data_IF_981200897329
#
_entry.id   IF_981200897329
#
_cell.length_a   1.000
_cell.length_b   1.000
_cell.length_c   1.000
_cell.angle_alpha   90.00
_cell.angle_beta   90.00
_cell.angle_gamma   90.00
#
_symmetry.space_group_name_H-M   'P 1'
#
loop_
_entity.id
_entity.type
_entity.pdbx_description
1 polymer ?
#
# COMPACT_ATOMS: atom_id res chain seq x y z
N UNK A 1 -12.84 41.98 -4.39
CA UNK A 1 -11.38 41.98 -4.45
C UNK A 1 -11.32 41.31 -5.71
N UNK A 2 -10.25 41.54 -7.15
CA UNK A 2 -10.06 40.90 -8.34
C UNK A 2 -9.62 39.29 -8.04
N UNK A 3 -10.18 38.25 -8.82
CA UNK A 3 -9.95 37.07 -8.85
C UNK A 3 -8.38 37.28 -8.92
N UNK A 4 -7.92 36.17 -8.67
CA UNK A 4 -6.12 35.96 -8.67
C UNK A 4 -6.32 34.51 -9.98
N UNK A 5 -7.71 33.90 -10.65
CA UNK A 5 -7.61 32.94 -11.20
C UNK A 5 -7.42 34.09 -12.85
N UNK A 6 -6.73 33.56 -13.75
CA UNK A 6 -6.06 33.67 -15.05
C UNK A 6 -7.48 33.44 -15.74
N UNK A 7 -8.19 34.50 -16.81
CA UNK A 7 -9.01 33.98 -17.83
C UNK A 7 -8.56 33.15 -18.78
N UNK A 8 -6.96 32.81 -19.23
CA UNK A 8 -6.44 32.23 -20.15
C UNK A 8 -6.53 30.67 -19.38
N UNK A 9 -7.18 30.05 -19.90
CA UNK A 9 -6.53 28.59 -20.68
C UNK A 9 -5.40 28.03 -20.54
N UNK A 10 -5.15 26.86 -19.49
CA UNK A 10 -3.35 26.57 -19.64
C UNK A 10 -3.19 26.21 -20.75
N UNK A 11 -2.09 26.82 -20.98
CA UNK A 11 -1.17 26.71 -22.10
C UNK A 11 -0.17 25.82 -22.37
N UNK A 12 0.60 25.16 -20.46
CA UNK A 12 1.85 24.29 -20.41
C UNK A 12 1.68 23.13 -20.86
N UNK A 13 0.60 22.31 -21.23
CA UNK A 13 0.14 21.21 -21.09
C UNK A 13 0.89 20.30 -20.33
N UNK A 14 1.03 20.93 -19.04
CA UNK A 14 1.18 20.13 -17.80
C UNK A 14 0.28 18.94 -17.36
N UNK A 15 1.07 17.91 -17.29
CA UNK A 15 0.38 16.58 -16.49
C UNK A 15 0.89 16.10 -15.06
N UNK A 16 0.18 16.68 -13.97
CA UNK A 16 0.34 16.44 -12.80
C UNK A 16 -0.02 14.53 -12.15
N UNK A 17 0.83 13.98 -11.81
CA UNK A 17 0.41 13.12 -11.24
C UNK A 17 0.85 12.41 -9.81
N UNK A 18 -0.25 12.41 -9.10
CA UNK A 18 0.02 12.88 -7.26
C UNK A 18 -0.16 11.24 -7.09
N UNK A 19 0.80 10.83 -6.39
CA UNK A 19 1.70 9.64 -5.40
C UNK A 19 0.44 9.72 -4.00
N UNK A 20 -0.54 8.61 -3.70
CA UNK A 20 -1.14 8.57 -2.18
C UNK A 20 0.08 9.19 -1.41
N UNK A 21 0.78 8.41 -1.14
CA UNK A 21 1.71 8.85 -0.01
C UNK A 21 1.99 10.49 0.42
N UNK A 22 2.11 11.15 -0.59
CA UNK A 22 2.28 12.36 -0.53
C UNK A 22 0.70 13.48 0.01
N UNK A 23 -0.67 12.15 -0.56
CA UNK A 23 -1.38 12.73 -0.24
C UNK A 23 -2.04 12.40 1.53
N UNK A 24 -1.69 11.11 1.66
CA UNK A 24 -1.73 10.76 3.42
C UNK A 24 -0.72 11.31 4.69
N UNK A 25 0.29 12.13 4.09
CA UNK A 25 1.05 13.16 4.20
C UNK A 25 0.90 14.19 4.75
N UNK A 26 0.04 14.85 3.69
CA UNK A 26 -0.76 16.52 3.84
C UNK A 26 -1.81 15.98 4.75
N UNK A 27 -2.62 14.95 4.57
CA UNK A 27 -3.55 14.69 5.83
C UNK A 27 -3.18 14.56 6.82
N UNK A 28 -2.17 13.52 7.33
CA UNK A 28 -1.46 13.56 8.62
C UNK A 28 -0.71 14.91 9.07
N UNK A 29 -0.47 15.72 8.34
CA UNK A 29 -0.07 17.12 8.91
C UNK A 29 -1.34 18.30 9.15
N UNK A 30 -2.62 17.71 8.50
CA UNK A 30 -3.02 19.01 8.40
C UNK A 30 -4.09 18.11 9.61
N UNK A 31 -4.53 16.74 10.33
CA UNK A 31 -4.64 16.50 11.14
C UNK A 31 -3.86 16.70 13.08
N UNK A 32 -2.65 16.53 12.66
CA UNK A 32 -1.78 16.56 13.59
C UNK A 32 -2.06 18.30 14.24
N UNK A 33 -1.97 18.97 12.85
CA UNK A 33 -1.71 20.36 13.07
C UNK A 33 -3.10 20.92 13.90
N UNK A 34 -4.41 20.22 13.17
CA UNK A 34 -5.90 20.81 13.81
C UNK A 34 -5.84 19.95 15.81
N UNK A 35 -5.08 18.59 15.98
CA UNK A 35 -5.04 18.25 17.16
C UNK A 35 -4.41 18.77 17.97
N UNK A 36 -3.18 19.53 17.35
CA UNK A 36 -2.22 19.82 18.72
C UNK A 36 -2.48 21.38 18.80
N UNK A 37 -3.53 21.88 18.35
CA UNK A 37 -3.98 23.61 18.43
C UNK A 37 -3.18 24.79 17.64
N UNK A 38 -2.17 24.50 16.84
CA UNK A 38 -1.27 25.26 16.20
C UNK A 38 -2.13 26.24 15.72
N UNK A 39 -1.08 27.24 15.45
CA UNK A 39 -2.17 28.65 15.51
C UNK A 39 -0.74 28.85 14.05
N UNK A 40 -2.29 29.74 13.09
CA UNK A 40 -1.44 29.60 12.04
C UNK A 40 -1.77 28.96 10.56
N UNK A 41 -1.63 29.23 9.29
CA UNK A 41 -1.84 28.54 8.49
C UNK A 41 -1.22 27.42 8.06
N UNK A 42 -1.48 25.92 7.53
CA UNK A 42 -0.93 25.02 7.28
C UNK A 42 -0.09 25.17 5.64
N UNK A 43 1.32 25.04 5.91
CA UNK A 43 1.95 25.29 4.68
C UNK A 43 3.20 23.78 4.74
N UNK A 44 3.16 23.80 3.63
CA UNK A 44 4.21 22.50 3.54
C UNK A 44 4.71 22.64 1.61
N UNK A 45 5.85 22.12 1.91
CA UNK A 45 6.75 21.88 0.34
C UNK A 45 6.08 20.21 -0.23
N UNK A 46 6.27 20.29 -1.62
CA UNK A 46 5.72 18.98 -2.80
C UNK A 46 6.92 18.94 -3.37
N UNK A 47 7.23 17.73 -3.72
CA UNK A 47 9.03 17.30 -4.09
C UNK A 47 8.55 16.00 -4.79
N UNK A 48 9.20 15.84 -5.69
CA UNK A 48 9.11 14.56 -6.32
C UNK A 48 10.53 15.03 -7.93
N UNK A 49 9.84 14.08 -9.15
CA UNK A 49 10.38 14.59 -9.82
C UNK A 49 9.73 14.91 -11.45
N UNK A 50 10.72 15.56 -12.15
CA UNK A 50 9.78 15.95 -13.20
C UNK A 50 10.54 15.34 -14.28
N UNK A 51 9.74 14.75 -15.41
CA UNK A 51 10.03 14.34 -16.56
C UNK A 51 9.75 15.21 -17.88
N UNK A 52 10.40 16.05 -18.25
CA UNK A 52 10.10 17.36 -18.91
C UNK A 52 8.58 18.29 -18.55
N UNK A 53 6.96 17.35 -18.96
CA UNK A 53 6.23 18.39 -18.61
C UNK A 53 4.93 17.06 -17.67
N UNK A 54 5.79 16.35 -17.53
CA UNK A 54 5.03 15.29 -16.51
C UNK A 54 5.73 15.89 -15.46
N UNK A 55 4.89 15.60 -14.41
CA UNK A 55 5.32 16.38 -12.79
C UNK A 55 5.01 14.74 -12.00
N UNK A 56 5.68 14.16 -11.23
CA UNK A 56 5.49 13.58 -10.29
C UNK A 56 5.18 13.82 -9.04
N UNK A 57 4.40 14.01 -7.95
CA UNK A 57 4.71 14.55 -6.50
C UNK A 57 4.48 13.16 -6.06
N UNK A 58 5.49 12.77 -5.16
CA UNK A 58 5.89 11.57 -4.88
C UNK A 58 6.16 12.02 -3.06
N UNK A 59 6.31 12.74 -2.73
CA UNK A 59 6.89 13.63 -1.03
C UNK A 59 6.24 15.07 -0.63
N UNK A 60 5.95 14.85 0.32
CA UNK A 60 5.63 15.98 1.13
C UNK A 60 5.58 16.31 2.80
N UNK A 61 6.37 17.48 2.89
CA UNK A 61 6.61 17.47 4.65
C UNK A 61 6.51 19.13 4.52
N UNK A 62 5.93 19.10 5.99
CA UNK A 62 5.55 21.02 6.40
C UNK A 62 6.74 21.97 6.53
N UNK A 63 6.16 22.60 6.45
CA UNK A 63 7.05 24.28 5.86
C UNK A 63 6.84 24.72 7.06
N UNK A 64 8.14 24.53 8.53
CA UNK A 64 7.85 26.14 9.79
C UNK A 64 7.69 27.16 9.10
N UNK A 65 6.87 27.94 9.91
CA UNK A 65 6.65 29.52 9.75
C UNK A 65 7.41 30.21 10.91
N UNK A 66 8.20 31.38 10.88
CA UNK A 66 8.94 32.19 11.49
C UNK A 66 7.49 33.56 12.25
N UNK A 67 8.42 33.80 13.08
CA UNK A 67 7.32 34.32 13.98
C UNK A 67 6.87 35.40 13.60
N UNK A 68 5.08 35.74 13.24
CA UNK A 68 4.61 36.38 12.28
C UNK A 68 4.88 38.38 13.17
N UNK A 69 5.09 39.02 12.83
CA UNK A 69 5.02 40.31 12.42
C UNK A 69 3.91 41.33 12.32
N UNK A 70 3.03 41.94 12.56
CA UNK A 70 1.58 42.26 12.31
C UNK A 70 1.50 43.14 10.66
N UNK A 71 2.34 43.51 10.23
CA UNK A 71 2.67 43.46 8.64
C UNK A 71 2.82 42.94 7.45
N UNK A 72 3.62 41.46 8.51
CA UNK A 72 3.95 40.14 7.54
C UNK A 72 3.08 39.05 7.99
N UNK A 73 1.82 38.63 8.08
CA UNK A 73 1.34 37.74 8.93
C UNK A 73 1.68 36.02 8.58
N UNK A 74 2.58 35.72 7.89
CA UNK A 74 3.03 34.62 7.26
C UNK A 74 4.39 34.81 6.86
N UNK A 75 5.45 34.34 7.34
CA UNK A 75 6.50 34.40 7.02
C UNK A 75 7.41 32.72 6.98
N UNK A 76 7.84 32.19 6.20
CA UNK A 76 8.90 30.73 5.89
C UNK A 76 10.12 30.96 6.99
N UNK A 77 10.26 30.18 7.55
CA UNK A 77 11.54 30.21 8.02
C UNK A 77 12.58 29.59 7.30
N UNK A 78 13.51 30.53 6.39
CA UNK A 78 14.05 30.23 5.16
C UNK A 78 15.15 28.82 6.18
N UNK A 79 15.79 29.14 6.88
CA UNK A 79 16.62 28.48 7.90
C UNK A 79 16.74 27.47 7.72
N UNK A 80 15.51 26.84 8.69
CA UNK A 80 15.22 25.37 8.63
C UNK A 80 14.44 24.95 6.92
N UNK A 81 14.03 25.59 6.37
CA UNK A 81 13.59 25.07 4.63
C UNK A 81 14.50 24.95 3.83
N UNK A 82 15.68 25.68 4.08
CA UNK A 82 16.95 25.24 3.04
C UNK A 82 17.57 24.00 3.88
N UNK A 83 17.67 23.85 5.33
CA UNK A 83 18.60 22.87 5.85
C UNK A 83 17.30 21.78 5.67
N UNK A 84 16.02 21.23 5.69
CA UNK A 84 15.44 20.64 5.32
C UNK A 84 15.35 20.05 4.08
N UNK A 85 15.24 20.52 2.77
CA UNK A 85 15.46 20.68 1.74
C UNK A 85 16.78 19.79 1.16
N UNK A 86 17.95 20.74 2.02
CA UNK A 86 19.13 19.69 1.67
C UNK A 86 19.41 18.17 2.14
N UNK A 87 18.87 17.95 3.41
CA UNK A 87 18.52 16.66 4.00
C UNK A 87 17.77 15.64 3.02
N UNK A 88 16.40 16.52 2.46
CA UNK A 88 15.90 15.48 1.25
C UNK A 88 16.25 15.14 0.08
N UNK A 89 17.19 16.20 -0.51
CA UNK A 89 18.61 15.80 -1.48
C UNK A 89 19.03 14.28 -1.19
N UNK A 90 19.68 14.95 -0.43
CA UNK A 90 20.60 13.86 0.02
C UNK A 90 20.14 12.41 0.08
N UNK A 91 18.97 12.72 0.25
CA UNK A 91 18.15 10.63 0.67
C UNK A 91 17.25 10.80 -0.79
N UNK A 92 16.91 11.53 -1.42
CA UNK A 92 16.42 11.38 -2.70
C UNK A 92 16.75 12.65 -3.83
N UNK A 93 17.97 12.34 -4.31
CA UNK A 93 18.50 12.76 -5.28
C UNK A 93 17.62 13.49 -6.59
N UNK A 94 16.82 12.47 -7.05
CA UNK A 94 16.59 12.91 -8.42
C UNK A 94 14.72 13.61 -8.05
N UNK A 95 14.86 13.63 -6.47
CA UNK A 95 13.74 14.65 -6.56
C UNK A 95 13.69 16.02 -5.88
N UNK A 96 13.33 17.09 -6.89
CA UNK A 96 13.54 18.36 -6.55
C UNK A 96 11.86 18.75 -6.10
N UNK A 97 12.19 20.35 -6.10
CA UNK A 97 11.15 20.87 -5.25
C UNK A 97 9.84 21.32 -6.20
N UNK A 98 9.07 20.79 -6.53
CA UNK A 98 7.70 21.24 -7.58
C UNK A 98 6.58 22.30 -6.81
N UNK A 99 6.55 22.60 -5.57
CA UNK A 99 5.42 23.19 -5.25
C UNK A 99 5.12 22.87 -4.07
N UNK A 100 4.13 23.87 -3.82
CA UNK A 100 3.52 23.64 -1.98
C UNK A 100 2.30 23.50 -1.86
N UNK A 101 1.69 23.07 -0.75
CA UNK A 101 0.21 22.60 -0.62
C UNK A 101 -0.28 23.74 0.50
N UNK A 102 -1.35 23.94 1.04
CA UNK A 102 -2.09 24.43 1.84
C UNK A 102 -3.52 23.77 1.96
N UNK A 103 -4.05 24.49 2.87
CA UNK A 103 -6.01 24.41 3.18
C UNK A 103 -6.35 25.22 3.13
N UNK A 104 -7.57 25.10 2.41
CA UNK A 104 -8.29 26.24 1.88
C UNK A 104 -10.23 25.71 2.23
N UNK A 105 -10.75 26.73 3.13
CA UNK A 105 -12.19 26.37 3.30
C UNK A 105 -13.20 26.40 2.71
N UNK A 106 -12.76 27.55 1.33
CA UNK A 106 -13.33 28.17 0.51
C UNK A 106 -14.41 26.97 -0.79
N UNK A 107 -15.39 26.76 -0.95
CA UNK A 107 -15.68 25.81 -1.66
C UNK A 107 -15.35 26.27 -3.14
N UNK A 108 -15.33 27.05 -3.50
CA UNK A 108 -14.58 27.71 -4.80
C UNK A 108 -13.33 27.48 -5.26
N UNK A 109 -12.07 26.94 -4.01
CA UNK A 109 -10.98 26.67 -3.56
C UNK A 109 -10.19 28.02 -4.40
N UNK A 110 -10.42 29.13 -4.25
CA UNK A 110 -10.20 30.33 -5.28
C UNK A 110 -8.55 30.74 -4.05
N UNK A 111 -7.33 30.99 -4.94
CA UNK A 111 -6.03 31.66 -4.20
C UNK A 111 -6.62 32.63 -3.85
N UNK A 112 -5.88 32.92 -2.54
CA UNK A 112 -6.19 34.42 -1.88
C UNK A 112 -4.79 35.14 -2.06
N UNK A 113 -4.76 36.54 -1.74
CA UNK A 113 -3.45 37.48 -1.66
C UNK A 113 -2.56 36.85 -0.88
N UNK A 114 -2.94 36.13 0.24
CA UNK A 114 -1.67 35.86 0.89
C UNK A 114 -1.21 34.46 0.12
N UNK A 115 -1.92 33.63 -0.51
CA UNK A 115 -1.02 33.02 -0.87
C UNK A 115 -0.29 33.32 -2.28
N UNK A 116 -1.16 34.09 -2.97
CA UNK A 116 0.02 34.79 -3.97
C UNK A 116 1.73 35.54 -3.07
N UNK A 117 1.12 36.11 -2.39
CA UNK A 117 2.56 36.71 -1.38
C UNK A 117 3.68 35.58 -1.02
N UNK A 118 2.82 34.00 -0.27
CA UNK A 118 3.42 32.78 0.02
C UNK A 118 4.63 32.45 -1.00
N UNK A 119 3.70 32.08 -2.30
CA UNK A 119 4.33 31.79 -3.85
C UNK A 119 5.39 32.37 -3.92
N UNK A 120 5.54 33.84 -3.93
CA UNK A 120 6.15 35.05 -4.92
C UNK A 120 7.59 34.78 -3.55
N UNK A 121 7.47 34.52 -2.32
CA UNK A 121 8.88 34.20 -1.60
C UNK A 121 9.56 32.56 -1.96
N UNK A 122 8.62 31.57 -2.26
CA UNK A 122 8.77 30.21 -2.42
C UNK A 122 9.66 30.30 -4.10
N UNK A 123 8.82 31.04 -5.20
CA UNK A 123 9.41 30.95 -6.39
C UNK A 123 11.20 31.63 -6.12
N UNK A 124 11.79 31.71 -5.01
CA UNK A 124 12.96 32.03 -5.12
C UNK A 124 13.82 30.90 -5.08
N UNK A 125 13.35 29.64 -5.13
CA UNK A 125 13.81 28.56 -4.66
C UNK A 125 13.54 27.51 -6.00
N UNK A 126 12.25 27.78 -6.64
CA UNK A 126 12.32 27.03 -8.33
C UNK A 126 11.16 28.04 -8.81
N UNK A 127 11.74 28.15 -9.93
CA UNK A 127 11.13 29.20 -11.28
C UNK A 127 9.68 28.71 -11.64
N UNK A 128 9.49 27.63 -11.34
CA UNK A 128 7.74 26.92 -11.87
C UNK A 128 7.33 26.01 -10.41
N UNK A 129 6.43 26.90 -9.83
CA UNK A 129 5.98 25.84 -8.54
C UNK A 129 4.41 26.04 -8.85
N UNK A 130 4.06 24.65 -8.46
CA UNK A 130 2.47 24.34 -8.14
C UNK A 130 1.70 24.36 -6.87
N UNK A 131 0.74 25.25 -6.85
CA UNK A 131 0.23 25.27 -5.87
C UNK A 131 -1.31 23.90 -5.41
N UNK A 132 -0.91 23.55 -4.58
CA UNK A 132 -1.68 22.26 -4.23
C UNK A 132 -2.56 23.20 -2.96
N UNK A 133 -3.98 22.95 -2.74
CA UNK A 133 -4.85 23.27 -2.31
C UNK A 133 -5.86 22.13 -1.45
N UNK A 134 -5.94 21.82 -0.52
CA UNK A 134 -7.20 20.76 0.13
C UNK A 134 -7.95 21.06 1.08
N UNK A 135 -9.06 20.67 0.97
CA UNK A 135 -9.94 21.11 1.62
C UNK A 135 -10.22 20.16 2.80
N UNK A 136 -9.75 20.66 3.90
CA UNK A 136 -10.19 19.02 5.10
C UNK A 136 -11.64 19.39 5.45
N UNK A 137 -12.25 20.39 4.81
CA UNK A 137 -13.60 20.01 5.56
C UNK A 137 -14.70 18.13 5.02
N UNK A 138 -15.35 17.92 5.62
CA UNK A 138 -15.76 16.25 5.39
C UNK A 138 -16.92 16.94 4.33
N UNK A 139 -17.58 17.51 3.97
CA UNK A 139 -18.31 18.50 3.00
C UNK A 139 -17.32 18.67 1.50
N UNK A 140 -16.06 18.65 1.90
CA UNK A 140 -14.84 19.07 0.39
C UNK A 140 -14.90 18.28 -0.64
N UNK A 141 -15.69 16.60 -0.20
CA UNK A 141 -15.69 15.81 -1.48
C UNK A 141 -17.13 16.22 -2.39
N UNK A 142 -17.10 16.60 -4.00
CA UNK A 142 -18.02 16.77 -4.86
C UNK A 142 -17.93 15.78 -5.18
N UNK A 143 -19.19 14.96 -5.77
CA UNK A 143 -19.39 14.04 -6.99
C UNK A 143 -17.69 12.80 -6.67
N UNK A 144 -17.61 12.57 -5.42
CA UNK A 144 -16.57 11.50 -5.30
C UNK A 144 -15.22 11.87 -6.11
N UNK A 145 -14.88 13.24 -6.01
CA UNK A 145 -13.73 13.21 -6.39
C UNK A 145 -12.74 13.88 -5.16
N UNK A 146 -11.98 13.59 -5.10
CA UNK A 146 -10.81 14.25 -4.21
C UNK A 146 -11.22 15.87 -3.85
N UNK A 147 -10.88 16.41 -2.57
CA UNK A 147 -11.18 17.78 -2.14
C UNK A 147 -9.78 18.45 -2.31
N UNK A 148 -9.18 18.00 -3.63
CA UNK A 148 -8.30 18.82 -3.66
C UNK A 148 -8.17 19.80 -4.88
N UNK A 149 -7.68 20.86 -5.14
CA UNK A 149 -7.27 21.74 -6.63
C UNK A 149 -5.76 21.76 -6.67
N UNK A 150 -5.59 22.01 -7.46
CA UNK A 150 -3.44 22.01 -7.78
C UNK A 150 -3.98 23.51 -8.95
N UNK A 151 -3.00 23.82 -8.85
CA UNK A 151 -2.74 25.63 -9.52
C UNK A 151 -1.30 25.62 -9.93
N UNK A 152 -1.21 26.36 -10.90
CA UNK A 152 0.31 26.69 -11.37
C UNK A 152 -0.10 28.11 -11.88
N UNK A 153 1.12 28.72 -11.73
CA UNK A 153 1.45 30.18 -11.96
C UNK A 153 1.58 30.51 -12.81
N UNK A 154 1.28 31.88 -13.58
CA UNK A 154 1.46 32.84 -14.93
C UNK A 154 1.52 34.29 -14.28
N UNK A 155 2.66 34.67 -14.73
CA UNK A 155 3.17 36.51 -14.73
C UNK A 155 2.17 36.95 -15.68
N UNK A 156 1.24 37.24 -15.71
CA UNK A 156 0.44 38.23 -16.68
C UNK A 156 1.17 39.61 -17.00
N UNK A 157 1.93 39.94 -15.67
CA UNK A 157 2.14 41.15 -16.10
C UNK A 157 3.40 41.66 -14.59
N UNK A 158 4.51 41.68 -15.03
CA UNK A 158 5.63 42.17 -14.34
C UNK A 158 5.54 41.72 -12.44
N UNK A 159 3.94 42.19 -12.24
CA UNK A 159 3.86 42.25 -10.58
C UNK A 159 2.75 41.84 -10.14
N UNK A 160 1.84 41.37 -11.32
CA UNK A 160 0.73 40.55 -11.37
C UNK A 160 0.78 38.72 -11.77
N UNK A 161 0.89 38.02 -10.41
CA UNK A 161 0.85 36.76 -10.41
C UNK A 161 -0.44 36.58 -10.25
N UNK A 162 -0.90 35.59 -11.24
CA UNK A 162 -2.19 34.71 -11.38
C UNK A 162 -1.87 33.32 -11.50
N UNK A 163 -2.97 32.57 -11.33
CA UNK A 163 -3.22 31.31 -10.96
C UNK A 163 -4.06 30.47 -11.91
N UNK A 164 -3.94 29.42 -12.39
CA UNK A 164 -4.51 28.43 -13.20
C UNK A 164 -4.56 27.11 -13.09
N UNK A 165 -6.31 26.63 -12.67
CA UNK A 165 -6.52 25.51 -12.66
C UNK A 165 -5.55 24.34 -13.37
N UNK A 166 -4.96 23.17 -12.33
CA UNK A 166 -4.19 22.01 -13.42
C UNK A 166 -5.54 20.93 -13.12
N UNK A 167 -5.43 20.32 -14.31
CA UNK A 167 -5.70 18.65 -13.94
C UNK A 167 -4.67 18.04 -13.11
N UNK A 168 -4.82 16.45 -12.71
CA UNK A 168 -4.42 16.18 -11.81
C UNK A 168 -5.07 14.24 -12.46
N UNK A 169 -4.06 13.44 -12.21
CA UNK A 169 -4.17 12.09 -11.98
C UNK A 169 -3.39 11.45 -11.12
N UNK A 170 -4.10 10.49 -10.43
CA UNK A 170 -3.32 9.72 -9.51
C UNK A 170 -2.52 8.54 -9.87
N UNK A 171 -1.51 8.61 -9.72
CA UNK A 171 -0.64 7.40 -10.23
C UNK A 171 0.00 6.66 -8.72
N UNK A 172 -0.22 5.45 -8.56
CA UNK A 172 0.13 4.35 -7.91
C UNK A 172 0.81 3.52 -8.12
N UNK A 173 2.03 3.18 -7.54
CA UNK A 173 3.22 2.04 -7.76
C UNK A 173 2.23 0.75 -7.15
N UNK A 174 2.82 -0.16 -7.85
CA UNK A 174 1.99 -1.31 -7.43
C UNK A 174 2.18 -1.61 -6.09
N UNK A 175 3.21 -1.34 -5.46
CA UNK A 175 3.15 -1.83 -4.35
C UNK A 175 2.26 -0.77 -3.23
N UNK A 176 2.32 0.74 -3.64
CA UNK A 176 1.16 1.56 -2.89
C UNK A 176 -0.08 0.88 -3.27
N UNK A 177 -0.43 0.83 -4.72
CA UNK A 177 -1.45 0.23 -4.74
C UNK A 177 -2.19 -1.16 -3.51
N UNK A 178 -1.66 -1.53 -3.66
CA UNK A 178 -1.30 -2.79 -3.23
C UNK A 178 -1.70 -2.31 -1.24
N UNK A 179 -0.66 -1.24 -0.97
CA UNK A 179 -0.86 -0.67 0.43
C UNK A 179 -2.25 -0.02 0.65
N UNK A 180 -2.63 0.88 -0.49
CA UNK A 180 -3.65 1.65 -0.14
C UNK A 180 -4.96 0.86 -0.51
N UNK A 181 -5.30 -0.66 -0.76
CA UNK A 181 -6.36 -1.14 -1.25
C UNK A 181 -6.38 -1.77 0.44
N UNK A 182 -5.41 -2.37 0.96
CA UNK A 182 -5.44 -3.11 2.61
C UNK A 182 -5.87 -1.89 3.21
N UNK A 183 -5.38 -0.33 3.41
CA UNK A 183 -5.87 0.71 4.21
C UNK A 183 -7.13 1.07 4.25
N UNK A 184 -7.74 1.14 2.87
CA UNK A 184 -9.23 0.89 2.14
C UNK A 184 -9.95 0.46 3.01
N UNK A 185 -9.66 -0.99 2.92
CA UNK A 185 -10.54 -2.10 3.91
C UNK A 185 -11.00 -2.34 4.82
N UNK A 186 -9.72 -1.16 5.80
CA UNK A 186 -9.74 -1.27 6.61
C UNK A 186 -8.61 -2.10 7.58
N UNK A 187 -7.81 -1.65 7.84
CA UNK A 187 -6.39 -2.53 8.79
C UNK A 187 -6.92 -2.59 10.28
N UNK A 188 -8.30 -2.90 10.38
CA UNK A 188 -8.69 -2.98 12.18
C UNK A 188 -10.68 -3.81 11.64
N UNK A 189 -10.18 -4.85 11.26
CA UNK A 189 -11.30 -5.84 11.76
C UNK A 189 -10.68 -6.94 12.47
N UNK A 190 -10.62 -6.92 13.56
CA UNK A 190 -10.02 -8.31 14.33
C UNK A 190 -10.48 -8.95 14.40
N UNK A 191 -9.46 -10.05 13.15
CA UNK A 191 -8.98 -11.26 13.12
C UNK A 191 -7.79 -11.13 12.66
N UNK A 192 -6.90 -12.30 13.11
CA UNK A 192 -5.34 -12.92 12.83
C UNK A 192 -4.89 -12.13 11.31
N UNK A 193 -3.85 -11.46 10.97
CA UNK A 193 -3.39 -12.13 10.22
C UNK A 193 -1.91 -12.34 10.88
N UNK A 194 -0.97 -12.95 10.82
CA UNK A 194 0.22 -13.89 11.52
C UNK A 194 1.07 -13.21 10.15
N UNK A 195 1.60 -12.36 10.29
CA UNK A 195 2.72 -11.75 9.47
C UNK A 195 4.15 -12.94 9.69
N UNK A 196 4.42 -13.58 9.06
CA UNK A 196 5.38 -15.06 9.61
C UNK A 196 6.75 -14.06 9.10
N UNK A 197 7.56 -13.32 9.49
CA UNK A 197 8.65 -13.26 8.98
C UNK A 197 9.76 -14.05 9.20
N UNK A 198 10.83 -14.84 8.85
CA UNK A 198 11.48 -15.81 9.25
C UNK A 198 12.58 -15.19 10.52
N UNK A 199 11.80 -15.80 11.42
CA UNK A 199 12.55 -15.99 13.12
C UNK A 199 12.90 -17.48 13.37
N UNK A 200 14.44 -17.32 13.44
CA UNK A 200 15.03 -18.30 13.53
C UNK A 200 14.71 -19.51 15.01
N UNK A 201 14.86 -20.91 14.98
CA UNK A 201 14.64 -21.67 16.03
C UNK A 201 15.64 -21.42 17.08
N UNK A 202 14.19 -21.17 18.07
CA UNK A 202 14.87 -21.81 19.52
C UNK A 202 13.75 -22.23 20.60
N UNK A 203 13.72 -23.31 21.03
CA UNK A 203 13.43 -23.81 22.42
C UNK A 203 12.43 -23.51 23.21
N UNK A 204 11.80 -24.26 23.17
CA UNK A 204 10.34 -24.09 23.92
C UNK A 204 10.19 -24.40 25.54
N UNK A 205 9.51 -23.67 26.27
CA UNK A 205 8.87 -24.52 27.85
C UNK A 205 7.84 -23.74 28.28
N UNK A 206 7.05 -24.15 28.82
CA UNK A 206 5.86 -23.57 28.86
C UNK A 206 4.96 -22.98 30.00
N UNK A 207 3.71 -22.71 30.13
CA UNK A 207 2.91 -22.42 31.35
C UNK A 207 1.10 -22.44 31.11
N UNK A 208 1.13 -23.59 31.26
CA UNK A 208 -0.82 -23.58 31.78
C UNK A 208 -0.74 -22.50 32.39
N UNK A 209 -2.26 -21.55 32.09
CA UNK A 209 -3.30 -21.26 34.10
C UNK A 209 -4.70 -20.72 33.14
N UNK A 210 -5.74 -21.65 33.10
CA UNK A 210 -6.81 -21.02 33.53
C UNK A 210 -7.59 -20.43 32.56
N UNK A 211 -9.06 -21.36 31.57
CA UNK A 211 -10.04 -20.31 31.21
C UNK A 211 -10.84 -20.12 32.09
N UNK A 212 -11.49 -19.40 32.66
CA UNK A 212 -12.66 -19.30 33.60
C UNK A 212 -14.19 -18.92 32.23
N UNK A 213 -14.64 -19.69 32.45
CA UNK A 213 -15.97 -19.52 31.85
C UNK A 213 -17.34 -19.16 32.96
N UNK A 214 -17.78 -17.75 32.06
CA UNK A 214 -18.92 -17.69 32.55
C UNK A 214 -20.53 -17.67 31.10
N UNK A 215 -20.94 -18.72 31.63
CA UNK A 215 -22.62 -18.67 30.37
C UNK A 215 -23.30 -17.77 31.07
N UNK A 216 -24.35 -17.04 29.81
CA UNK A 216 -25.47 -16.17 30.33
C UNK A 216 -26.07 -15.92 29.56
N UNK A 217 -26.50 -17.01 28.52
CA UNK A 217 -28.01 -16.49 27.30
C UNK A 217 -28.08 -15.13 26.51
N UNK A 218 -28.08 -15.53 25.15
CA UNK A 218 -29.56 -15.76 24.18
C UNK A 218 -30.09 -14.36 23.82
N UNK A 219 -30.30 -13.65 22.86
CA UNK A 219 -31.39 -14.11 21.57
C UNK A 219 -30.84 -13.67 20.66
N UNK A 220 -30.13 -14.08 19.08
CA UNK A 220 -30.77 -14.05 17.83
C UNK A 220 -30.47 -13.07 17.16
N UNK A 221 -29.34 -13.14 15.66
CA UNK A 221 -29.71 -13.38 14.77
C UNK A 221 -28.56 -13.25 13.62
N UNK A 222 -28.02 -14.47 12.56
CA UNK A 222 -27.54 -14.45 11.74
C UNK A 222 -26.33 -15.48 11.58
N UNK A 223 -26.59 -16.65 11.33
CA UNK A 223 -25.77 -17.41 10.67
C UNK A 223 -24.81 -17.29 9.72
N UNK A 224 -23.59 -16.92 10.12
CA UNK A 224 -22.63 -17.46 8.58
C UNK A 224 -21.14 -17.90 9.70
N UNK A 225 -21.17 -19.30 9.06
CA UNK A 225 -20.10 -20.14 9.59
C UNK A 225 -18.77 -19.49 8.78
N UNK A 226 -18.28 -19.15 9.65
CA UNK A 226 -16.86 -18.39 9.09
C UNK A 226 -16.32 -19.52 8.87
N UNK A 227 -16.03 -20.05 7.81
CA UNK A 227 -14.89 -20.67 7.02
C UNK A 227 -14.49 -20.05 6.96
N UNK A 228 -13.32 -20.69 7.95
CA UNK A 228 -11.69 -20.21 7.48
C UNK A 228 -10.85 -20.34 6.67
N UNK A 229 -10.98 -19.11 5.43
CA UNK A 229 -10.31 -19.46 4.17
C UNK A 229 -9.21 -19.49 4.21
N UNK A 230 -8.68 -20.43 3.59
CA UNK A 230 -7.03 -20.43 3.27
C UNK A 230 -7.05 -18.87 2.42
N UNK A 231 -5.36 -18.62 3.35
CA UNK A 231 -5.01 -17.19 2.42
C UNK A 231 -4.81 -17.19 1.31
N UNK A 232 -4.73 -17.79 0.63
CA UNK A 232 -4.83 -17.86 -1.21
C UNK A 232 -6.16 -17.62 -1.63
N UNK A 233 -7.40 -18.34 -1.15
CA UNK A 233 -8.60 -17.95 -1.16
C UNK A 233 -8.82 -16.38 -1.05
N UNK A 234 -8.64 -16.07 0.17
CA UNK A 234 -8.73 -14.30 1.01
C UNK A 234 -8.46 -13.53 -0.09
N UNK A 235 -6.68 -13.44 -0.73
CA UNK A 235 -5.96 -12.78 -1.69
C UNK A 235 -6.85 -12.74 -2.92
N UNK A 236 -7.17 -13.96 -3.33
CA UNK A 236 -8.05 -14.33 -4.67
C UNK A 236 -9.36 -13.25 -4.36
N UNK A 237 -9.96 -13.58 -3.36
CA UNK A 237 -11.11 -12.38 -3.09
C UNK A 237 -10.88 -10.87 -2.86
N UNK A 238 -9.73 -11.06 -2.64
CA UNK A 238 -9.42 -9.31 -2.43
C UNK A 238 -8.82 -8.85 -4.44
N UNK A 239 -8.50 -9.50 -4.53
CA UNK A 239 -7.86 -9.31 -6.29
C UNK A 239 -9.60 -9.11 -6.85
N UNK A 240 -10.52 -10.18 -6.63
CA UNK A 240 -11.70 -10.13 -7.27
C UNK A 240 -12.25 -8.75 -6.99
N UNK A 241 -12.61 -8.75 -5.54
CA UNK A 241 -13.28 -7.62 -5.32
C UNK A 241 -13.12 -5.65 -5.56
N UNK A 242 -11.54 -6.15 -6.13
CA UNK A 242 -10.87 -4.72 -6.22
C UNK A 242 -11.08 -4.56 -7.70
N UNK A 243 -11.06 -5.72 -8.67
CA UNK A 243 -11.74 -5.68 -10.14
C UNK A 243 -13.42 -5.62 -10.34
N UNK A 244 -13.96 -5.77 -9.29
CA UNK A 244 -15.91 -5.94 -9.13
C UNK A 244 -15.89 -4.21 -8.96
N UNK A 245 -14.97 -3.76 -7.85
CA UNK A 245 -14.83 -2.62 -7.54
C UNK A 245 -14.55 -1.17 -8.56
N UNK A 246 -13.50 -1.18 -9.63
CA UNK A 246 -13.51 -0.72 -10.60
C UNK A 246 -14.61 -1.05 -11.66
N UNK A 247 -14.86 -1.76 -11.97
CA UNK A 247 -15.96 -2.35 -12.81
C UNK A 247 -17.58 -1.82 -12.49
N UNK A 248 -17.97 -1.31 -10.83
CA UNK A 248 -19.16 -1.27 -10.68
C UNK A 248 -18.76 0.25 -10.97
N UNK A 249 -17.38 1.54 -10.43
CA UNK A 249 -17.47 2.23 -10.63
C UNK A 249 -17.71 3.41 -12.49
N UNK A 250 -16.78 2.39 -12.91
CA UNK A 250 -17.00 2.68 -14.63
C UNK A 250 -18.35 2.21 -15.33
N UNK A 251 -19.27 2.07 -14.73
CA UNK A 251 -20.53 1.08 -15.27
C UNK A 251 -21.39 2.44 -14.50
N UNK A 252 -21.32 3.08 -13.06
CA UNK A 252 -21.90 4.36 -12.21
C UNK A 252 -21.67 5.21 -13.55
N UNK A 253 -20.53 5.39 -13.96
CA UNK A 253 -19.89 6.69 -14.75
C UNK A 253 -20.26 6.43 -15.99
N UNK A 254 -20.30 5.89 -16.68
CA UNK A 254 -21.04 5.53 -17.78
C UNK A 254 -22.47 5.83 -18.01
N UNK A 255 -23.50 5.29 -16.77
CA UNK A 255 -24.68 5.32 -16.48
C UNK A 255 -25.08 7.02 -16.35
N UNK A 256 -24.02 7.71 -15.67
CA UNK A 256 -24.28 9.72 -15.34
C UNK A 256 -24.31 9.81 -16.73
N UNK A 257 -22.83 9.67 -17.88
CA UNK A 257 -22.94 9.85 -19.02
C UNK A 257 -24.52 9.85 -20.03
N UNK A 258 -25.12 9.05 -19.56
CA UNK A 258 -26.33 8.16 -20.40
C UNK A 258 -27.09 9.29 -19.79
N UNK A 259 -27.51 9.45 -18.60
CA UNK A 259 -28.38 10.16 -18.20
C UNK A 259 -28.28 11.89 -18.56
N UNK A 260 -26.84 12.29 -18.68
CA UNK A 260 -26.71 13.46 -19.32
C UNK A 260 -27.18 13.77 -20.82
N UNK A 261 -27.25 13.12 -21.35
CA UNK A 261 -26.99 12.62 -22.75
C UNK A 261 -28.41 12.28 -23.21
N UNK A 262 -29.71 11.75 -21.74
CA UNK A 262 -31.23 11.57 -22.04
C UNK A 262 -31.39 12.85 -22.11
N UNK A 263 -30.95 13.62 -20.70
CA UNK A 263 -31.96 14.56 -20.02
C UNK A 263 -30.43 15.96 -19.94
N UNK A 264 -30.67 16.47 -20.72
CA UNK A 264 -29.43 17.19 -21.43
C UNK A 264 -30.75 18.87 -20.42
N UNK A 265 -29.21 19.41 -19.74
CA UNK A 265 -29.70 20.80 -18.88
C UNK A 265 -30.48 21.43 -19.71
N UNK A 266 -31.89 22.24 -19.69
CA UNK A 266 -32.48 23.04 -20.29
C UNK A 266 -31.60 24.48 -19.74
N UNK A 267 -30.99 24.83 -21.18
CA UNK A 267 -30.04 25.85 -21.08
C UNK A 267 -29.18 25.65 -22.60
N UNK A 268 -27.95 26.37 -22.79
CA UNK A 268 -27.08 26.65 -23.66
C UNK A 268 -25.97 24.92 -23.47
N UNK A 269 -26.08 24.09 -23.97
CA UNK A 269 -25.64 22.77 -24.72
C UNK A 269 -24.35 23.11 -24.63
N UNK A 270 -23.54 21.84 -23.44
CA UNK A 270 -22.10 22.35 -23.53
C UNK A 270 -21.72 21.79 -25.30
N UNK A 271 -21.64 22.37 -25.93
CA UNK A 271 -20.50 21.58 -26.83
C UNK A 271 -19.49 20.76 -27.00
N UNK A 272 -19.34 21.77 -26.29
CA UNK A 272 -17.36 20.40 -25.74
C UNK A 272 -17.46 19.45 -25.05
N UNK A 273 -18.22 19.14 -24.13
CA UNK A 273 -18.74 18.28 -23.40
C UNK A 273 -18.97 16.81 -24.58
N UNK A 274 -20.13 17.21 -25.17
CA UNK A 274 -20.95 16.47 -26.63
C UNK A 274 -19.66 16.22 -27.55
N UNK A 275 -18.75 16.85 -27.40
CA UNK A 275 -17.53 16.76 -29.11
C UNK A 275 -16.67 16.01 -28.09
N UNK A 276 -16.23 15.81 -26.73
CA UNK A 276 -15.84 14.87 -26.14
C UNK A 276 -16.33 13.20 -26.16
N UNK A 277 -17.51 12.77 -25.19
CA UNK A 277 -18.11 11.79 -25.53
C UNK A 277 -17.98 11.49 -27.04
N UNK A 278 -18.06 12.11 -28.24
CA UNK A 278 -18.74 11.93 -29.17
C UNK A 278 -17.05 11.33 -29.82
N UNK A 279 -15.69 11.99 -29.37
CA UNK A 279 -14.63 11.32 -29.35
C UNK A 279 -14.56 10.12 -28.72
N UNK A 280 -14.78 10.11 -27.25
CA UNK A 280 -14.75 8.56 -26.82
C UNK A 280 -15.33 7.42 -27.29
N UNK A 281 -16.63 7.40 -27.91
CA UNK A 281 -17.01 6.36 -28.59
C UNK A 281 -17.19 5.68 -29.68
N UNK A 282 -16.95 7.08 -30.07
CA UNK A 282 -16.38 6.75 -31.66
C UNK A 282 -15.12 6.30 -32.09
N UNK A 283 -14.34 6.98 -31.61
CA UNK A 283 -12.54 7.41 -32.48
C UNK A 283 -12.10 6.08 -31.25
N UNK A 284 -12.22 6.45 -29.59
CA UNK A 284 -11.27 5.78 -28.79
C UNK A 284 -11.86 4.37 -28.58
N UNK A 285 -13.13 3.81 -28.42
CA UNK A 285 -13.45 2.44 -28.12
C UNK A 285 -13.28 1.72 -29.32
N UNK A 286 -12.72 2.17 -30.52
CA UNK A 286 -12.62 1.66 -31.69
C UNK A 286 -10.94 1.03 -31.76
N UNK A 287 -10.63 2.02 -31.04
CA UNK A 287 -8.95 1.70 -30.89
C UNK A 287 -8.49 0.45 -30.11
N UNK A 288 -9.66 -0.25 -29.34
CA UNK A 288 -9.49 -1.56 -29.08
C UNK A 288 -9.76 -2.45 -29.90
N UNK A 289 -10.05 -2.03 -30.70
CA UNK A 289 -9.64 -3.01 -32.13
C UNK A 289 -8.71 -2.76 -32.94
N UNK A 290 -7.46 -3.67 -32.27
CA UNK A 290 -5.88 -3.26 -32.87
C UNK A 290 -6.54 -3.84 -34.20
N UNK A 291 -5.32 -2.58 -34.92
CA UNK A 291 -5.75 -2.61 -36.66
C UNK A 291 -4.85 -3.73 -37.56
N UNK A 292 -4.12 -4.65 -36.78
CA UNK A 292 -3.86 -6.22 -36.98
C UNK A 292 -4.24 -7.10 -35.63
N UNK A 293 -6.04 -7.40 -36.41
CA UNK A 293 -6.40 -8.41 -34.82
C UNK A 293 -5.73 -9.98 -35.08
N UNK A 294 -5.20 -9.76 -36.26
CA UNK A 294 -4.46 -11.58 -36.01
C UNK A 294 -2.85 -11.48 -35.04
N UNK A 295 -2.30 -10.69 -35.43
CA UNK A 295 -0.92 -10.12 -34.24
C UNK A 295 -1.53 -10.60 -33.20
N UNK A 296 -2.65 -9.39 -32.56
CA UNK A 296 -3.34 -9.30 -31.76
C UNK A 296 -3.65 -10.64 -30.68
N UNK A 297 -4.14 -11.56 -31.79
CA UNK A 297 -4.69 -12.75 -30.69
C UNK A 297 -3.61 -13.88 -30.81
N UNK A 298 -2.76 -13.62 -31.89
CA UNK A 298 -1.36 -14.56 -31.25
C UNK A 298 -0.58 -14.25 -30.69
N UNK A 299 -0.02 -12.69 -29.97
CA UNK A 299 0.51 -12.45 -29.00
C UNK A 299 -0.33 -12.51 -27.57
N UNK A 300 -1.69 -12.48 -27.33
CA UNK A 300 -2.94 -13.00 -26.75
C UNK A 300 -2.95 -14.36 -26.54
N UNK A 301 -2.65 -15.24 -27.22
CA UNK A 301 -2.36 -16.73 -27.02
C UNK A 301 -0.94 -17.06 -26.65
N UNK A 302 -0.07 -16.02 -27.02
CA UNK A 302 1.45 -16.73 -26.32
C UNK A 302 1.62 -16.40 -25.04
N UNK A 303 1.45 -15.25 -24.39
CA UNK A 303 1.07 -14.71 -22.84
C UNK A 303 0.27 -15.77 -22.32
N UNK A 304 -0.88 -16.24 -22.77
CA UNK A 304 -1.47 -17.04 -22.38
C UNK A 304 -1.03 -18.65 -22.15
N UNK A 305 -0.51 -18.86 -23.26
CA UNK A 305 0.35 -19.95 -22.95
C UNK A 305 1.49 -19.94 -21.80
N UNK A 306 2.36 -18.92 -22.02
CA UNK A 306 3.51 -18.40 -20.91
C UNK A 306 3.17 -18.76 -19.77
N UNK A 307 1.83 -17.85 -19.34
CA UNK A 307 1.45 -18.03 -18.03
C UNK A 307 0.95 -19.37 -17.53
N UNK A 308 0.43 -20.13 -18.25
CA UNK A 308 -0.15 -21.36 -17.95
C UNK A 308 1.40 -22.38 -17.93
N UNK A 309 2.34 -22.23 -18.77
CA UNK A 309 3.28 -22.78 -18.33
C UNK A 309 4.00 -22.64 -17.18
N UNK A 310 4.14 -21.11 -16.39
CA UNK A 310 4.81 -21.36 -15.28
C UNK A 310 3.94 -21.45 -14.26
N UNK A 311 2.72 -21.28 -14.18
CA UNK A 311 1.75 -22.33 -13.15
C UNK A 311 1.89 -23.60 -13.44
N UNK A 312 2.04 -24.57 -14.15
CA UNK A 312 2.25 -26.01 -14.45
C UNK A 312 3.39 -26.14 -13.65
N UNK A 313 4.86 -25.54 -14.54
CA UNK A 313 6.08 -25.44 -13.91
C UNK A 313 5.77 -25.64 -12.03
N UNK A 314 5.35 -24.28 -11.94
CA UNK A 314 5.24 -24.48 -10.09
C UNK A 314 4.64 -25.89 -8.96
N UNK A 315 2.95 -26.15 -10.05
CA UNK A 315 2.42 -27.59 -10.34
C UNK A 315 3.14 -28.61 -9.49
N UNK A 316 4.09 -29.09 -10.78
CA UNK A 316 4.82 -29.53 -10.58
C UNK A 316 6.26 -29.99 -9.94
N UNK A 317 6.44 -28.75 -9.46
CA UNK A 317 7.60 -28.45 -8.26
C UNK A 317 6.87 -28.58 -7.16
N UNK A 318 5.51 -28.07 -6.81
CA UNK A 318 4.63 -28.40 -5.92
C UNK A 318 4.61 -30.06 -5.52
N UNK A 319 4.16 -30.88 -6.58
CA UNK A 319 4.14 -32.16 -6.74
C UNK A 319 5.18 -32.89 -6.30
N UNK A 320 6.66 -32.19 -6.84
CA UNK A 320 7.94 -32.77 -5.87
C UNK A 320 8.14 -32.51 -4.87
N UNK A 321 7.92 -31.40 -4.25
CA UNK A 321 8.37 -31.06 -2.77
C UNK A 321 7.09 -32.09 -1.65
N UNK A 322 5.73 -32.28 -2.40
CA UNK A 322 4.97 -33.23 -1.81
C UNK A 322 5.25 -34.86 -1.27
N UNK A 323 5.71 -35.12 -2.77
CA UNK A 323 6.46 -36.65 -2.80
C UNK A 323 7.77 -36.67 -2.31
N UNK A 324 8.42 -35.43 -2.17
CA UNK A 324 9.94 -35.54 -0.98
C UNK A 324 9.57 -35.44 0.75
N UNK A 325 8.05 -34.68 0.94
CA UNK A 325 7.40 -35.23 2.20
C UNK A 325 6.85 -36.75 2.48
N UNK A 326 6.54 -37.66 1.82
CA UNK A 326 5.67 -38.59 1.55
C UNK A 326 7.31 -39.29 1.71
N UNK A 327 8.16 -39.27 1.12
CA UNK A 327 9.26 -40.32 0.68
C UNK A 327 10.17 -39.94 2.74
N UNK A 328 10.29 -38.76 3.20
CA UNK A 328 10.35 -38.33 4.34
C UNK A 328 10.11 -39.35 5.17
N UNK A 329 8.37 -39.55 5.05
CA UNK A 329 7.66 -39.61 6.16
C UNK A 329 7.70 -41.07 6.06
N UNK A 330 7.65 -41.92 5.33
CA UNK A 330 7.78 -43.44 4.53
C UNK A 330 9.42 -43.89 5.35
N UNK A 331 10.44 -43.31 5.17
CA UNK A 331 11.84 -43.58 5.56
C UNK A 331 11.67 -43.56 7.34
N UNK A 332 11.18 -42.73 7.71
CA UNK A 332 11.30 -42.68 8.88
C UNK A 332 10.28 -44.04 9.37
N UNK A 333 8.97 -44.29 8.98
CA UNK A 333 8.25 -45.28 9.70
C UNK A 333 9.04 -47.20 8.69
N UNK A 334 9.95 -46.75 7.56
CA UNK A 334 10.26 -48.03 7.74
C UNK A 334 12.05 -48.06 8.93
N UNK A 335 12.07 -47.17 9.15
CA UNK A 335 13.49 -46.74 10.04
C UNK A 335 12.78 -47.41 11.28
N UNK A 336 11.37 -47.21 11.96
CA UNK A 336 11.06 -47.47 13.41
C UNK A 336 10.26 -48.84 13.37
N UNK A 337 10.09 -49.33 12.00
CA UNK A 337 9.73 -50.71 11.72
C UNK A 337 10.58 -51.43 12.10
N UNK A 338 12.48 -51.49 11.07
CA UNK A 338 13.30 -51.99 11.53
C UNK A 338 13.87 -52.19 13.03
N UNK A 339 13.61 -50.87 13.71
CA UNK A 339 14.06 -51.08 15.09
C UNK A 339 12.97 -51.58 16.18
N UNK A 340 11.90 -51.59 15.32
CA UNK A 340 10.76 -52.78 16.36
C UNK A 340 11.52 -54.30 16.69
N UNK A 341 11.19 -54.34 15.09
CA UNK A 341 11.56 -55.57 14.53
C UNK A 341 13.16 -56.26 14.88
N UNK A 342 14.45 -55.26 15.37
CA UNK A 342 15.95 -55.48 15.77
C UNK A 342 15.54 -55.71 17.37
N UNK A 343 14.65 -54.63 17.99
CA UNK A 343 14.42 -55.19 19.20
C UNK A 343 13.67 -56.05 20.01
N UNK A 344 12.44 -56.82 18.95
CA UNK A 344 11.69 -58.09 19.27
C UNK A 344 12.59 -58.79 19.13
N UNK A 345 13.41 -59.09 18.17
CA UNK A 345 14.27 -60.16 17.53
C UNK A 345 15.60 -60.24 19.13
N UNK A 346 15.81 -59.49 19.40
CA UNK A 346 17.12 -59.20 20.33
C UNK A 346 15.88 -59.38 22.03
N UNK A 347 14.89 -59.33 21.78
CA UNK A 347 13.87 -59.72 22.93
C UNK A 347 13.90 -61.46 23.13
N UNK A 348 13.27 -61.88 21.98
CA UNK A 348 13.24 -63.11 21.71
C UNK A 348 14.93 -64.13 21.86
N UNK A 349 16.02 -63.21 21.83
CA UNK A 349 17.20 -63.41 21.82
C UNK A 349 17.42 -64.11 23.73
N UNK A 350 17.10 -62.84 24.30
CA UNK A 350 17.26 -63.01 25.76
C UNK A 350 16.02 -63.93 26.50
N UNK A 351 14.73 -64.49 25.86
CA UNK A 351 13.73 -65.32 26.20
C UNK A 351 14.58 -66.60 26.04
N UNK A 352 14.99 -67.03 24.95
CA UNK A 352 15.91 -68.09 24.57
C UNK A 352 16.68 -68.51 25.49
N UNK A 353 17.72 -67.67 26.36
CA UNK A 353 18.68 -67.86 27.39
C UNK A 353 17.13 -67.85 28.85
N UNK A 354 16.84 -68.80 29.24
CA UNK A 354 16.08 -69.18 30.12
C UNK A 354 17.45 -69.52 31.29
N UNK A 355 17.23 -69.48 32.41
CA UNK A 355 18.03 -68.98 33.72
C UNK A 355 18.94 -69.81 34.25
N UNK A 356 20.33 -69.91 33.56
CA UNK A 356 21.44 -70.69 33.86
C UNK A 356 21.43 -70.52 35.49
N UNK A 357 21.32 -71.82 36.14
CA UNK A 357 21.34 -71.62 37.56
C UNK A 357 23.30 -71.15 37.81
N UNK A 358 23.41 -70.17 38.66
CA UNK A 358 24.98 -69.99 38.98
C UNK A 358 24.59 -69.70 40.85
N UNK A 359 24.81 -71.03 41.30
CA UNK A 359 24.93 -70.82 42.53
C UNK A 359 25.81 -69.49 43.65
N UNK A 360 25.39 -68.68 44.44
CA UNK A 360 25.94 -68.50 45.94
C UNK A 360 27.68 -68.11 45.69
N UNK A 361 27.07 -66.57 45.44
CA UNK A 361 29.14 -66.03 45.64
C UNK A 361 28.26 -64.42 46.53
N UNK A 362 28.37 -64.47 47.94
CA UNK A 362 28.19 -63.27 48.29
C UNK A 362 29.30 -62.40 48.35
N UNK A 363 28.68 -61.05 48.33
CA UNK A 363 29.60 -59.64 47.56
C UNK A 363 28.76 -58.75 47.98
N UNK A 364 28.57 -57.76 49.40
CA UNK A 364 27.50 -56.65 49.74
C UNK A 364 28.77 -55.63 49.04
N UNK A 365 28.08 -54.46 48.83
CA UNK A 365 28.58 -52.98 48.85
C UNK A 365 29.20 -52.59 47.23
N UNK A 366 28.58 -51.51 46.86
CA UNK A 366 28.07 -50.14 47.17
C UNK A 366 27.40 -49.26 46.30
N UNK A 367 26.29 -48.55 46.67
CA UNK A 367 25.71 -47.89 45.24
C UNK A 367 26.32 -46.42 45.37
N UNK A 368 26.64 -45.91 44.41
CA UNK A 368 26.83 -44.79 44.31
C UNK A 368 26.44 -43.99 42.83
N UNK A 369 25.44 -43.27 42.82
CA UNK A 369 25.19 -42.74 42.04
C UNK A 369 26.02 -41.37 41.62
N UNK A 370 26.79 -40.57 40.61
CA UNK A 370 26.69 -39.69 40.11
C UNK A 370 26.69 -38.76 39.15
N UNK A 371 25.90 -38.44 39.02
CA UNK A 371 25.66 -37.64 37.14
C UNK A 371 27.07 -36.54 36.88
N UNK A 372 27.80 -36.77 35.81
CA UNK A 372 28.37 -35.76 35.24
C UNK A 372 28.04 -35.61 33.57
N UNK A 373 27.67 -34.28 33.19
CA UNK A 373 27.67 -33.53 32.01
C UNK A 373 29.21 -33.65 31.31
N UNK A 374 28.88 -33.43 30.15
CA UNK A 374 29.58 -32.95 29.29
C UNK A 374 30.84 -33.09 28.99
N UNK A 375 32.10 -32.82 27.88
CA UNK A 375 33.02 -33.12 27.43
C UNK A 375 33.48 -33.72 25.75
N UNK A 376 32.31 -33.33 24.92
CA UNK A 376 33.37 -32.25 23.66
C UNK A 376 34.69 -32.85 23.32
N UNK A 377 34.82 -34.06 22.23
CA UNK A 377 36.36 -33.76 21.01
C UNK A 377 35.55 -33.78 19.82
N UNK A 378 35.86 -32.75 19.00
CA UNK A 378 36.19 -32.29 17.66
C UNK A 378 37.12 -33.50 17.05
N UNK A 379 36.73 -33.93 15.58
CA UNK A 379 37.73 -34.14 14.56
C UNK A 379 36.86 -34.40 13.42
N UNK A 380 36.52 -33.80 12.43
CA UNK A 380 37.76 -34.09 11.37
C UNK A 380 37.61 -35.67 10.94
N UNK A 381 37.36 -35.77 9.69
CA UNK A 381 37.49 -35.95 7.70
C UNK A 381 37.03 -35.45 6.66
N UNK A 382 38.04 -34.68 6.29
CA UNK A 382 38.07 -35.14 4.68
C UNK A 382 36.65 -35.06 3.42
#
# INVERSE_FOLDING_TARGET
MASLISQHASTSGLQIALHPLALLTISDYITRHALRNNTGPVIGALLGSQNGREIAIEYAYEILLAPSTPEKPVVIDKTWFEKKLSLFKDTHPSADLLGWFTTTFLPTYEPTPDHASIHQELLSYNESLCLLMMNPSPSGSINGKLPIAIYESIHESADKLSFIPLNYTIETGEAEMIAMDFVAQGAGGAASLPMSAPAGDAGGKGKQVEKVVKEGEEMVQGSSQGQVLNAQSEELISQLTAKKNAITMLNSRIKLLLEYLKNPPQGIHNHQVLREIKALTHSRLQLLKPTDMKAFEQEKRAEESDSNLVVLLGAVTRCMEDVRVVQKKCAGIEAVFKNNKAMEDQRNMMDRQGPMDLGVGLGRGERNRRNVMSGAFERERY
#
